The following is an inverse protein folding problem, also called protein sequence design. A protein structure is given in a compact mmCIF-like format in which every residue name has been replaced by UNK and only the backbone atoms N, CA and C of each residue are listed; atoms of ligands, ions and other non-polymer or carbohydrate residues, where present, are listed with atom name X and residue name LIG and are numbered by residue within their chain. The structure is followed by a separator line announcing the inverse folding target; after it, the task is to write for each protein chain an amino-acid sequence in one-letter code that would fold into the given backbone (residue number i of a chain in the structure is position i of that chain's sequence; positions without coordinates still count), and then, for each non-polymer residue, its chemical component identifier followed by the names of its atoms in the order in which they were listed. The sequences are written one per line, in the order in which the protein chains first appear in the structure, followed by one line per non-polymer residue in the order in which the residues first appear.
data_IF_801963567928
#
_entry.id   IF_801963567928
#
_cell.length_a   1.000
_cell.length_b   1.000
_cell.length_c   1.000
_cell.angle_alpha   90.00
_cell.angle_beta   90.00
_cell.angle_gamma   90.00
#
_symmetry.space_group_name_H-M   'P 1'
#
loop_
_entity.id
_entity.type
_entity.pdbx_description
1 polymer ?
#
# COMPACT_ATOMS: atom_id res chain seq x y z
N UNK A 1 -4.21 36.60 23.95
CA UNK A 1 -5.56 35.51 24.09
C UNK A 1 -5.08 33.96 23.70
N UNK A 2 -5.57 33.29 24.66
CA UNK A 2 -4.81 31.76 24.60
C UNK A 2 -5.62 31.56 24.17
N UNK A 3 -7.40 31.21 24.36
CA UNK A 3 -8.36 30.98 23.71
C UNK A 3 -9.19 31.40 22.78
N UNK A 4 -9.96 31.49 22.12
CA UNK A 4 -11.11 31.90 21.50
C UNK A 4 -12.05 32.77 21.89
N UNK A 5 -11.93 33.18 21.08
CA UNK A 5 -13.15 34.71 21.03
C UNK A 5 -14.10 34.56 19.81
N UNK A 6 -15.63 35.53 20.23
CA UNK A 6 -16.46 35.23 19.24
C UNK A 6 -16.13 35.69 17.71
N UNK A 7 -14.82 36.27 17.63
CA UNK A 7 -14.44 36.98 16.25
C UNK A 7 -13.08 36.90 15.89
N UNK A 8 -12.01 36.05 16.82
CA UNK A 8 -10.93 35.81 16.32
C UNK A 8 -10.52 34.54 17.14
N UNK A 9 -9.76 33.77 16.36
CA UNK A 9 -9.06 32.44 17.01
C UNK A 9 -7.67 32.48 17.72
N UNK A 10 -7.58 32.01 19.23
CA UNK A 10 -6.89 32.04 20.76
C UNK A 10 -5.31 31.58 19.56
N UNK A 11 -4.22 31.68 20.71
CA UNK A 11 -2.68 31.56 20.11
C UNK A 11 -2.46 29.99 19.83
N UNK A 12 -3.62 29.15 20.91
CA UNK A 12 -3.35 27.42 20.70
C UNK A 12 -3.64 27.29 19.73
N UNK A 13 -5.00 27.66 19.14
CA UNK A 13 -5.81 27.14 18.16
C UNK A 13 -4.66 27.50 16.56
N UNK A 14 -4.14 28.51 16.73
CA UNK A 14 -3.51 28.71 15.83
C UNK A 14 -2.04 28.12 15.77
N UNK A 15 -1.90 28.15 16.98
CA UNK A 15 -0.64 27.11 17.01
C UNK A 15 -1.07 25.80 16.21
N UNK A 16 -1.95 25.17 16.91
CA UNK A 16 -2.23 23.78 16.25
C UNK A 16 -2.47 23.73 14.61
N UNK A 17 -3.14 24.95 13.92
CA UNK A 17 -4.19 25.05 12.41
C UNK A 17 -2.42 24.80 11.80
N UNK A 18 -1.06 25.85 12.14
CA UNK A 18 -0.10 25.88 11.47
C UNK A 18 1.09 24.86 11.77
N UNK A 19 1.05 23.91 12.81
CA UNK A 19 1.80 23.18 12.50
C UNK A 19 1.28 21.71 12.03
N UNK A 20 -0.02 21.96 12.19
CA UNK A 20 -0.78 20.97 11.65
C UNK A 20 -0.46 20.93 9.87
N UNK A 21 -0.68 22.46 9.29
CA UNK A 21 -0.66 22.87 8.30
C UNK A 21 0.96 22.52 7.25
N UNK A 22 1.74 23.20 8.67
CA UNK A 22 3.33 22.54 8.07
C UNK A 22 3.70 20.93 7.86
N UNK A 23 3.11 20.29 9.02
CA UNK A 23 3.73 18.82 9.11
C UNK A 23 2.84 18.19 7.54
N UNK A 24 1.74 18.40 7.66
CA UNK A 24 0.78 18.02 6.50
C UNK A 24 1.43 18.05 5.20
N UNK A 25 1.90 19.29 5.28
CA UNK A 25 2.78 19.78 3.93
C UNK A 25 4.13 19.45 3.21
N UNK A 26 5.01 18.99 4.54
CA UNK A 26 5.97 18.28 4.68
C UNK A 26 5.69 16.69 4.42
N UNK A 27 4.60 16.36 4.42
CA UNK A 27 4.20 14.54 4.44
C UNK A 27 3.50 14.38 3.46
N UNK A 28 3.06 15.08 2.90
CA UNK A 28 2.67 15.33 1.57
C UNK A 28 3.94 15.29 0.36
N UNK A 29 4.84 16.19 0.74
CA UNK A 29 6.08 16.18 -0.37
C UNK A 29 7.06 14.77 -0.32
N UNK A 30 6.99 14.69 0.82
CA UNK A 30 7.61 12.97 1.23
C UNK A 30 7.10 12.04 0.43
N UNK A 31 5.63 11.87 0.97
CA UNK A 31 4.66 10.79 -0.29
C UNK A 31 5.07 11.00 -1.67
N UNK A 32 5.31 12.26 -2.57
CA UNK A 32 5.72 11.78 -3.54
C UNK A 32 7.18 11.75 -3.99
N UNK A 33 8.22 12.30 -2.91
CA UNK A 33 9.09 12.16 -3.36
C UNK A 33 9.44 10.59 -3.40
N UNK A 34 9.03 9.99 -2.25
CA UNK A 34 9.36 8.42 -2.42
C UNK A 34 8.33 7.83 -3.48
N UNK A 35 7.45 7.68 -3.75
CA UNK A 35 6.98 7.45 -4.72
C UNK A 35 7.58 7.37 -5.79
N UNK A 36 8.42 8.42 -6.32
CA UNK A 36 9.13 9.21 -7.38
C UNK A 36 10.19 8.37 -7.73
N UNK A 37 11.18 8.12 -6.09
CA UNK A 37 12.33 7.58 -6.48
C UNK A 37 12.25 6.17 -6.93
N UNK A 38 13.67 6.30 -7.24
CA UNK A 38 14.13 5.07 -8.04
C UNK A 38 14.44 3.78 -7.77
N UNK A 39 14.44 2.80 -8.24
CA UNK A 39 14.47 1.02 -7.77
C UNK A 39 15.49 1.29 -7.40
N UNK A 40 16.60 1.68 -8.15
CA UNK A 40 18.30 2.01 -7.65
C UNK A 40 18.54 2.55 -6.45
N UNK A 41 17.87 3.47 -6.06
CA UNK A 41 18.27 3.75 -4.86
C UNK A 41 17.63 3.40 -3.94
N UNK A 42 17.37 2.30 -3.08
CA UNK A 42 16.62 1.23 -2.12
C UNK A 42 16.45 2.05 -1.25
N UNK A 43 17.93 2.58 -0.39
CA UNK A 43 18.31 3.41 1.02
C UNK A 43 17.49 4.74 1.25
N UNK A 44 17.68 5.75 -0.04
CA UNK A 44 16.87 6.43 0.20
C UNK A 44 15.32 6.79 -0.01
N UNK A 45 14.93 5.48 -0.82
CA UNK A 45 13.06 5.32 -1.37
C UNK A 45 12.67 5.03 0.04
N UNK A 46 13.55 3.83 0.85
CA UNK A 46 13.21 3.32 2.51
C UNK A 46 13.13 4.49 3.73
N UNK A 47 14.12 5.12 3.09
CA UNK A 47 14.30 6.37 3.96
C UNK A 47 13.21 7.81 4.27
N UNK A 48 12.73 7.58 2.99
CA UNK A 48 11.64 8.39 2.68
C UNK A 48 10.58 7.98 3.12
N UNK A 49 10.00 7.00 2.66
CA UNK A 49 8.60 6.39 3.07
C UNK A 49 8.76 6.07 4.92
N UNK A 50 10.22 5.96 5.28
CA UNK A 50 10.21 6.01 6.81
C UNK A 50 9.85 7.39 7.34
N UNK A 51 10.25 8.58 6.75
CA UNK A 51 10.47 9.61 7.24
C UNK A 51 8.65 10.03 7.02
N UNK A 52 7.59 9.93 5.72
CA UNK A 52 6.52 9.98 5.36
C UNK A 52 5.59 9.07 6.24
N UNK A 53 5.72 8.17 6.64
CA UNK A 53 5.19 7.46 7.91
C UNK A 53 4.98 7.80 9.10
N UNK A 54 6.75 8.55 9.49
CA UNK A 54 6.70 9.10 10.92
C UNK A 54 5.91 10.34 10.96
N UNK A 55 6.08 11.36 9.88
CA UNK A 55 5.51 12.54 10.29
C UNK A 55 3.99 12.45 9.46
N UNK A 56 3.39 11.19 9.22
CA UNK A 56 1.99 11.08 9.51
C UNK A 56 1.51 10.65 10.54
N UNK A 57 2.13 9.56 11.37
CA UNK A 57 1.84 9.23 12.89
C UNK A 57 2.19 10.79 13.83
N UNK A 58 2.57 11.63 13.24
CA UNK A 58 2.96 12.99 13.82
C UNK A 58 1.44 13.57 13.44
N UNK A 59 1.16 13.70 12.10
CA UNK A 59 -0.16 14.66 11.72
C UNK A 59 -1.31 14.18 12.67
N UNK A 60 -1.50 12.89 12.72
CA UNK A 60 -2.36 12.28 12.99
C UNK A 60 -2.50 12.78 14.54
N UNK A 61 -1.53 12.44 15.52
CA UNK A 61 -1.72 13.08 16.75
C UNK A 61 -1.94 14.49 16.79
N UNK A 62 -1.49 15.11 16.13
CA UNK A 62 -1.39 16.95 16.36
C UNK A 62 -3.07 17.03 15.77
N UNK A 63 -3.47 16.07 15.22
CA UNK A 63 -4.92 16.05 14.66
C UNK A 63 -5.84 15.60 15.78
N UNK A 64 -5.44 14.82 16.34
CA UNK A 64 -6.25 14.57 17.76
C UNK A 64 -5.96 15.08 19.01
N UNK A 65 -4.94 15.59 18.95
CA UNK A 65 -4.83 17.32 19.84
C UNK A 65 -5.74 18.39 19.37
N UNK A 66 -5.36 18.73 18.70
CA UNK A 66 -6.47 20.15 17.79
C UNK A 66 -7.73 19.64 17.67
N UNK A 67 -8.38 18.63 17.78
CA UNK A 67 -9.84 18.40 17.40
C UNK A 67 -10.13 18.43 19.52
N UNK A 68 -9.69 17.67 19.90
CA UNK A 68 -9.65 17.67 21.38
C UNK A 68 -10.02 18.94 21.75
N UNK A 69 -8.80 19.79 21.59
CA UNK A 69 -8.60 21.42 21.90
C UNK A 69 -9.91 22.30 21.25
N UNK A 70 -10.16 21.91 19.78
CA UNK A 70 -11.11 22.75 19.31
C UNK A 70 -12.92 22.48 19.83
N UNK A 71 -12.95 21.05 20.54
CA UNK A 71 -14.29 20.96 21.33
C UNK A 71 -14.53 21.08 22.61
N UNK A 72 -13.54 22.18 23.17
CA UNK A 72 -13.77 23.05 24.16
C UNK A 72 -13.47 24.48 23.69
N UNK A 73 -13.55 25.32 22.73
CA UNK A 73 -13.47 26.59 22.38
C UNK A 73 -14.77 27.01 21.62
N UNK A 74 -14.90 28.05 22.11
CA UNK A 74 -15.98 28.69 20.92
C UNK A 74 -15.37 28.85 19.10
N UNK A 75 -16.20 28.59 18.65
CA UNK A 75 -16.05 28.64 16.90
C UNK A 75 -16.05 30.35 16.43
N UNK A 76 -15.53 31.34 16.20
CA UNK A 76 -15.87 32.17 16.11
C UNK A 76 -16.89 32.41 14.87
N UNK A 77 -17.79 33.47 14.66
CA UNK A 77 -18.82 33.25 13.81
C UNK A 77 -18.48 33.49 12.55
N UNK A 78 -19.29 33.01 11.55
CA UNK A 78 -18.83 33.44 9.80
C UNK A 78 -18.93 35.24 9.96
N UNK A 79 -17.92 35.58 9.10
CA UNK A 79 -17.82 36.92 8.87
C UNK A 79 -19.56 37.56 7.72
N UNK A 80 -19.40 36.58 6.87
CA UNK A 80 -20.21 36.68 5.94
C UNK A 80 -21.61 35.75 6.03
N UNK A 81 -22.18 35.97 7.44
CA UNK A 81 -23.61 34.74 7.32
C UNK A 81 -24.59 34.67 6.32
N UNK A 82 -24.71 35.98 5.45
CA UNK A 82 -25.43 36.53 4.40
C UNK A 82 -25.01 35.44 3.21
N UNK A 83 -23.47 35.27 3.02
CA UNK A 83 -23.09 34.31 1.91
C UNK A 83 -23.48 32.87 1.85
N UNK A 84 -24.39 32.38 1.76
CA UNK A 84 -25.09 31.24 2.54
C UNK A 84 -24.22 29.69 1.64
N UNK A 85 -23.81 29.76 0.03
CA UNK A 85 -23.42 29.05 -0.73
C UNK A 85 -21.82 29.43 -0.15
N UNK A 86 -21.34 30.27 -0.04
CA UNK A 86 -19.92 30.28 0.41
C UNK A 86 -19.77 29.78 1.75
N UNK A 87 -20.32 29.72 2.85
CA UNK A 87 -20.77 29.41 4.06
C UNK A 87 -20.81 28.17 4.24
N UNK A 88 -21.87 27.37 3.29
CA UNK A 88 -21.90 25.98 3.00
C UNK A 88 -20.79 25.11 2.61
N UNK A 89 -20.05 25.98 1.39
CA UNK A 89 -18.77 25.06 1.14
C UNK A 89 -17.73 25.27 1.90
N UNK A 90 -17.60 26.34 2.42
CA UNK A 90 -16.02 26.38 3.39
C UNK A 90 -16.89 25.28 4.72
N UNK A 91 -17.93 24.90 5.22
CA UNK A 91 -18.27 23.72 6.00
C UNK A 91 -17.93 22.32 5.53
N UNK A 92 -17.93 22.27 4.00
CA UNK A 92 -18.14 20.97 3.83
C UNK A 92 -16.65 20.97 3.31
N UNK A 93 -15.93 22.11 2.80
CA UNK A 93 -14.39 21.27 2.98
C UNK A 93 -13.88 21.44 4.43
N UNK A 94 -14.16 22.35 5.25
CA UNK A 94 -13.31 22.12 7.08
C UNK A 94 -14.05 20.40 7.24
N UNK A 95 -14.92 20.01 7.17
CA UNK A 95 -15.07 18.76 7.51
C UNK A 95 -14.09 17.57 6.39
N UNK A 96 -14.06 17.82 5.38
CA UNK A 96 -13.48 16.77 4.70
C UNK A 96 -11.89 16.97 4.83
N UNK A 97 -11.43 18.46 5.45
CA UNK A 97 -10.24 18.15 6.27
C UNK A 97 -10.16 17.53 7.22
N UNK A 98 -10.93 17.55 8.02
CA UNK A 98 -11.17 17.03 9.51
C UNK A 98 -11.44 15.32 9.52
N UNK A 99 -12.21 14.96 8.76
CA UNK A 99 -12.14 13.65 8.61
C UNK A 99 -10.97 12.87 7.79
N UNK A 100 -10.41 13.96 6.91
CA UNK A 100 -8.83 13.10 5.82
C UNK A 100 -7.59 13.01 6.69
N UNK A 101 -7.68 14.31 8.01
CA UNK A 101 -6.50 14.66 8.89
C UNK A 101 -6.60 13.31 9.61
N UNK A 102 -7.47 12.69 10.15
CA UNK A 102 -7.91 11.51 10.57
C UNK A 102 -7.23 10.24 9.82
N UNK A 103 -8.30 10.21 8.57
CA UNK A 103 -8.35 9.01 8.30
C UNK A 103 -7.48 8.38 6.93
N UNK A 104 -6.55 9.53 6.50
CA UNK A 104 -5.56 9.03 6.14
C UNK A 104 -4.56 8.61 6.61
N UNK A 105 -4.07 9.49 7.47
CA UNK A 105 -3.02 8.86 8.68
C UNK A 105 -3.19 7.77 9.26
N UNK A 106 -4.10 7.33 9.37
CA UNK A 106 -5.27 5.79 10.25
C UNK A 106 -4.64 5.19 9.09
N UNK A 107 -5.31 5.02 8.05
CA UNK A 107 -5.38 3.75 6.76
C UNK A 107 -3.84 3.46 6.65
N UNK A 108 -3.00 4.26 5.95
CA UNK A 108 -1.44 4.21 6.19
C UNK A 108 -1.15 3.76 7.69
N UNK A 109 -1.19 3.67 8.27
CA UNK A 109 -0.70 3.32 9.80
C UNK A 109 -1.11 1.72 9.90
N UNK A 110 -3.04 1.48 10.24
CA UNK A 110 -2.95 0.09 9.22
C UNK A 110 -2.03 -0.48 8.31
N UNK A 111 -1.89 -0.03 6.80
CA UNK A 111 -1.40 -0.57 6.01
C UNK A 111 0.16 -1.47 6.47
N UNK A 112 0.73 -0.15 7.53
CA UNK A 112 1.86 -0.50 7.76
C UNK A 112 1.99 -1.94 9.09
N UNK A 113 0.85 -1.52 9.80
CA UNK A 113 1.03 -2.58 11.05
C UNK A 113 0.64 -4.22 10.02
N UNK A 114 -0.28 -3.90 9.35
CA UNK A 114 -0.26 -5.10 8.21
C UNK A 114 0.49 -5.70 7.53
N UNK A 115 1.70 -5.05 7.39
CA UNK A 115 2.64 -5.43 6.79
C UNK A 115 3.73 -6.11 7.02
N UNK A 116 4.60 -6.57 6.86
CA UNK A 116 5.66 -7.41 7.72
C UNK A 116 6.76 -5.90 6.73
N UNK A 117 8.02 -5.82 7.99
CA UNK A 117 9.51 -5.38 7.03
C UNK A 117 9.65 -4.40 6.29
N UNK A 118 9.07 -3.71 5.94
CA UNK A 118 8.99 -2.30 5.21
C UNK A 118 9.09 -1.01 5.49
N UNK A 119 10.12 -0.51 5.64
CA UNK A 119 10.33 1.12 5.64
C UNK A 119 9.64 1.72 7.23
N UNK A 120 10.58 1.27 8.12
CA UNK A 120 10.38 0.87 9.73
C UNK A 120 9.53 2.37 10.43
N UNK A 121 8.58 3.33 10.88
CA UNK A 121 8.31 3.83 11.67
C UNK A 121 9.76 4.42 12.54
N UNK A 122 9.96 5.86 12.83
CA UNK A 122 11.81 5.98 12.62
C UNK A 122 11.05 6.58 14.81
N UNK A 123 9.88 6.24 15.26
CA UNK A 123 9.94 6.41 16.66
C UNK A 123 10.07 4.91 17.08
N UNK A 124 10.37 4.41 18.11
CA UNK A 124 10.52 2.96 19.11
C UNK A 124 9.04 2.97 19.29
N UNK A 125 8.11 3.64 19.21
CA UNK A 125 6.31 3.17 19.38
C UNK A 125 6.04 3.07 17.91
N UNK A 126 4.80 2.55 17.76
CA UNK A 126 3.49 2.75 16.75
C UNK A 126 4.24 1.44 15.19
N UNK A 127 4.88 0.78 15.16
CA UNK A 127 4.89 -0.23 14.09
C UNK A 127 4.01 -1.07 14.35
N UNK A 128 3.04 -1.98 15.29
CA UNK A 128 2.33 -2.68 15.03
C UNK A 128 0.81 -1.65 16.12
N UNK A 129 -0.31 -2.33 15.60
CA UNK A 129 -1.80 -2.00 16.11
C UNK A 129 -2.61 -3.08 16.67
N UNK A 130 -2.73 -2.58 17.72
CA UNK A 130 -3.54 -3.98 18.68
C UNK A 130 -4.83 -4.56 17.68
N UNK A 131 -4.91 -5.95 17.25
CA UNK A 131 -6.16 -6.26 16.87
C UNK A 131 -5.58 -6.06 14.92
N UNK A 132 -4.63 -5.56 14.56
CA UNK A 132 -4.48 -5.61 13.27
C UNK A 132 -3.63 -6.72 12.60
N UNK A 133 -3.84 -7.75 11.91
CA UNK A 133 -3.31 -9.08 11.76
C UNK A 133 -2.18 -8.38 10.73
N UNK A 134 -1.10 -9.65 10.47
CA UNK A 134 -0.44 -9.75 9.38
C UNK A 134 -1.37 -9.77 8.14
N UNK A 135 -1.47 -9.29 6.89
CA UNK A 135 -2.28 -9.55 6.03
C UNK A 135 -2.41 -8.25 4.94
N UNK A 136 -1.86 -9.72 3.67
CA UNK A 136 -1.46 -8.98 2.54
C UNK A 136 -2.64 -8.35 1.85
N UNK A 137 -3.94 -8.79 1.88
CA UNK A 137 -5.43 -8.40 1.47
C UNK A 137 -5.83 -7.02 2.33
N UNK A 138 -5.42 -7.41 3.27
CA UNK A 138 -5.55 -6.06 4.33
C UNK A 138 -4.51 -4.88 4.16
N UNK A 139 -3.52 -5.03 3.86
CA UNK A 139 -2.27 -3.91 2.98
C UNK A 139 -3.07 -3.16 2.44
N UNK A 140 -3.26 -4.23 1.69
CA UNK A 140 -3.41 -3.87 -0.42
C UNK A 140 -4.49 -2.78 0.03
N UNK A 141 -5.53 -3.37 0.73
CA UNK A 141 -7.32 -2.93 0.77
C UNK A 141 -6.80 -1.00 1.60
N UNK A 142 -5.94 -1.27 2.12
CA UNK A 142 -5.60 0.45 3.17
C UNK A 142 -5.04 0.51 2.64
N UNK A 143 -3.83 0.26 1.55
CA UNK A 143 -3.33 1.11 0.60
C UNK A 143 -4.19 1.65 -0.38
N UNK A 144 -4.76 1.11 -0.97
CA UNK A 144 -5.73 1.82 -1.72
C UNK A 144 -6.72 3.16 -1.41
N UNK A 145 -7.00 2.43 -0.37
CA UNK A 145 -8.07 3.76 0.31
C UNK A 145 -7.32 5.02 1.47
N UNK A 146 -5.66 4.61 1.36
CA UNK A 146 -4.93 5.45 2.33
C UNK A 146 -4.89 6.45 0.45
N UNK A 147 -4.55 5.94 -0.38
CA UNK A 147 -4.64 6.78 -1.70
C UNK A 147 -5.33 7.52 -2.03
N UNK A 148 -6.66 6.71 -2.15
CA UNK A 148 -8.02 7.71 -2.19
C UNK A 148 -8.03 9.23 -1.76
N UNK A 149 -8.04 8.87 -0.31
CA UNK A 149 -8.32 9.67 1.02
C UNK A 149 -7.05 10.81 0.91
N UNK A 150 -6.08 10.11 0.33
CA UNK A 150 -5.28 11.49 0.29
C UNK A 150 -5.15 12.43 -0.68
N UNK A 151 -5.70 11.99 -1.97
CA UNK A 151 -6.00 13.03 -3.22
C UNK A 151 -7.38 13.53 -2.78
N UNK A 152 -8.43 13.07 -1.92
CA UNK A 152 -9.63 13.86 -1.24
C UNK A 152 -8.62 15.00 -0.28
N UNK A 153 -8.18 14.88 0.54
CA UNK A 153 -7.02 15.94 1.29
C UNK A 153 -5.89 16.76 0.49
N UNK A 154 -5.44 16.31 -0.23
CA UNK A 154 -4.83 17.52 -1.56
C UNK A 154 -5.58 18.34 -2.17
N UNK A 155 -7.00 17.89 -2.76
CA UNK A 155 -8.46 19.04 -3.64
C UNK A 155 -8.41 19.95 -1.79
N UNK A 156 -9.17 19.06 -0.28
CA UNK A 156 -9.74 19.91 0.26
C UNK A 156 -8.56 20.89 0.58
N UNK A 157 -7.20 20.59 0.19
CA UNK A 157 -6.39 21.75 1.24
C UNK A 157 -5.83 22.88 -0.04
N UNK A 158 -6.26 22.36 -1.56
CA UNK A 158 -6.43 22.98 -2.42
C UNK A 158 -7.82 23.96 -2.58
N UNK A 159 -8.82 24.08 -2.20
CA UNK A 159 -10.19 24.18 -2.12
C UNK A 159 -9.99 25.44 -0.54
N UNK A 160 -9.22 25.15 0.48
CA UNK A 160 -9.34 25.73 1.64
C UNK A 160 -8.25 26.82 1.11
N UNK A 161 -6.88 26.53 0.68
CA UNK A 161 -5.79 27.59 0.58
C UNK A 161 -6.30 28.58 -0.84
N UNK A 162 -7.45 27.98 -1.99
CA UNK A 162 -7.79 28.78 -2.93
C UNK A 162 -8.95 29.74 -1.89
N UNK A 163 -9.86 29.43 -1.04
CA UNK A 163 -10.90 30.34 -0.53
C UNK A 163 -10.04 31.31 0.35
N UNK A 164 -9.05 30.59 1.25
CA UNK A 164 -8.45 31.89 2.16
C UNK A 164 -7.52 33.19 1.43
N UNK A 165 -7.15 32.52 0.44
CA UNK A 165 -6.60 33.75 -0.70
C UNK A 165 -7.16 34.51 -1.22
N UNK A 166 -8.53 34.17 -1.46
CA UNK A 166 -9.87 34.99 -2.11
C UNK A 166 -10.33 36.09 -1.24
N UNK A 167 -10.30 35.13 0.29
CA UNK A 167 -10.67 36.06 1.27
C UNK A 167 -9.58 37.45 1.58
N UNK A 168 -8.24 36.86 1.26
CA UNK A 168 -6.94 38.14 1.82
C UNK A 168 -6.86 38.68 0.75
N UNK A 169 -6.93 38.67 -0.70
CA UNK A 169 -6.67 39.59 -1.83
C UNK A 169 -7.65 40.03 -2.29
N UNK A 170 -8.58 39.19 -2.45
CA UNK A 170 -10.16 39.87 -3.06
C UNK A 170 -11.32 40.39 -2.25
N UNK A 171 -11.44 39.91 -1.44
CA UNK A 171 -12.57 39.97 -0.28
C UNK A 171 -11.86 41.11 0.71
N UNK A 172 -11.07 41.00 0.85
CA UNK A 172 -10.29 41.85 2.39
C UNK A 172 -10.89 41.91 3.53
N UNK A 173 -11.57 41.03 3.99
CA UNK A 173 -12.75 41.10 4.84
C UNK A 173 -12.01 40.66 6.40
N UNK A 174 -11.01 40.39 6.22
CA UNK A 174 -10.23 40.03 8.04
C UNK A 174 -10.51 38.63 7.97
N UNK A 175 -10.90 37.59 7.20
CA UNK A 175 -10.92 36.35 7.63
C UNK A 175 -9.99 35.19 7.70
N UNK A 176 -8.53 35.85 6.37
CA UNK A 176 -7.52 34.92 7.01
C UNK A 176 -6.84 35.79 7.91
N UNK A 177 -6.88 37.06 8.35
CA UNK A 177 -6.06 37.95 9.79
C UNK A 177 -6.37 37.26 10.79
N UNK A 178 -7.45 36.32 10.99
CA UNK A 178 -8.10 35.85 12.03
C UNK A 178 -7.52 34.51 12.49
N UNK A 179 -7.11 33.85 11.64
CA UNK A 179 -6.13 32.81 11.89
C UNK A 179 -4.85 32.82 11.76
N UNK A 180 -4.02 33.84 10.60
CA UNK A 180 -2.93 34.40 10.91
C UNK A 180 -2.74 35.30 11.97
N UNK A 181 -3.07 35.85 12.18
CA UNK A 181 -2.72 36.76 13.17
C UNK A 181 -3.56 37.24 14.72
N UNK A 182 -4.87 36.77 14.76
CA UNK A 182 -5.56 36.15 15.91
C UNK A 182 -6.35 37.76 15.79
N UNK A 183 -6.22 38.78 14.81
CA UNK A 183 -7.06 39.93 14.64
C UNK A 183 -8.48 39.34 14.54
N UNK A 184 -9.23 40.20 15.27
CA UNK A 184 -10.68 40.69 15.27
C UNK A 184 -11.25 40.65 13.50
N UNK A 185 -12.07 39.84 13.07
CA UNK A 185 -12.94 40.30 11.63
C UNK A 185 -14.40 39.31 12.48
N UNK A 186 -15.18 40.22 11.78
CA UNK A 186 -16.97 40.05 11.84
C UNK A 186 -17.61 41.05 12.88
N UNK A 187 -18.78 41.23 12.99
CA UNK A 187 -19.63 42.07 13.67
C UNK A 187 -20.36 41.00 14.93
N UNK A 188 -20.38 41.55 16.02
CA UNK A 188 -20.84 40.83 17.32
C UNK A 188 -22.30 40.91 17.55
N UNK A 189 -22.80 40.57 16.25
CA UNK A 189 -24.71 40.27 16.42
C UNK A 189 -24.70 38.51 15.99
N UNK A 190 -24.94 38.33 17.51
CA UNK A 190 -25.92 36.93 17.94
C UNK A 190 -24.45 35.98 18.65
N UNK A 191 -24.62 35.74 19.50
CA UNK A 191 -24.30 33.97 19.58
C UNK A 191 -24.99 32.50 18.36
N UNK A 192 -24.58 32.70 17.78
CA UNK A 192 -25.27 31.69 16.30
C UNK A 192 -24.66 30.26 17.20
N UNK A 193 -25.68 29.48 17.64
CA UNK A 193 -25.41 27.88 18.48
C UNK A 193 -25.87 27.36 16.91
N UNK A 194 -24.76 27.49 16.02
CA UNK A 194 -24.21 25.83 14.99
C UNK A 194 -24.73 24.63 15.68
N UNK A 195 -25.56 24.10 15.65
CA UNK A 195 -25.92 22.92 15.94
C UNK A 195 -25.31 21.53 15.00
N UNK A 196 -24.89 20.82 15.52
CA UNK A 196 -23.96 19.41 15.15
C UNK A 196 -25.17 19.13 13.69
N UNK A 197 -26.36 20.06 13.25
CA UNK A 197 -27.10 19.28 12.48
C UNK A 197 -27.15 19.59 11.11
N UNK A 198 -25.66 19.89 10.32
CA UNK A 198 -25.20 19.78 9.31
C UNK A 198 -24.23 18.22 8.96
N UNK A 199 -24.14 17.51 9.91
CA UNK A 199 -23.67 16.46 9.82
C UNK A 199 -24.50 15.37 9.27
N UNK A 200 -25.67 15.91 8.78
CA UNK A 200 -26.20 14.55 7.76
C UNK A 200 -25.88 14.77 6.57
N UNK A 201 -25.61 16.39 6.14
CA UNK A 201 -24.80 16.18 4.79
C UNK A 201 -23.61 15.47 4.20
N UNK A 202 -23.37 15.23 5.38
CA UNK A 202 -21.64 14.68 5.49
C UNK A 202 -21.67 13.46 4.46
N UNK A 203 -22.73 12.58 4.52
CA UNK A 203 -22.12 11.25 4.07
C UNK A 203 -22.72 11.14 2.49
N UNK A 204 -23.30 12.33 1.88
CA UNK A 204 -23.49 11.83 0.15
C UNK A 204 -22.48 12.67 -0.63
N UNK A 205 -21.88 13.59 0.05
CA UNK A 205 -20.62 14.42 -0.82
C UNK A 205 -19.22 13.41 -0.33
N UNK A 206 -19.28 13.09 0.21
CA UNK A 206 -17.64 12.38 0.38
C UNK A 206 -17.68 11.09 -0.10
N UNK A 207 -19.04 10.38 -0.25
CA UNK A 207 -19.00 9.19 -1.37
C UNK A 207 -19.17 10.03 -2.56
N UNK A 208 -19.87 10.72 -3.09
CA UNK A 208 -19.81 11.33 -4.52
C UNK A 208 -18.63 11.34 -5.20
N UNK A 209 -18.14 12.33 -4.21
CA UNK A 209 -16.55 13.06 -4.84
C UNK A 209 -15.40 11.84 -4.77
N UNK A 210 -15.29 10.80 -3.59
CA UNK A 210 -14.20 9.87 -3.24
C UNK A 210 -14.52 9.17 -4.68
N UNK A 211 -15.83 8.86 -4.98
CA UNK A 211 -15.96 8.07 -6.13
C UNK A 211 -15.49 8.10 -7.55
N UNK A 212 -16.00 9.51 -7.80
CA UNK A 212 -15.32 10.22 -9.62
C UNK A 212 -13.79 10.65 -9.08
N UNK A 213 -13.01 10.37 -7.94
CA UNK A 213 -11.28 10.95 -8.09
C UNK A 213 -10.85 9.60 -8.23
N UNK A 214 -11.73 8.10 -7.63
CA UNK A 214 -11.59 6.94 -7.56
C UNK A 214 -11.74 6.38 -9.07
N UNK A 215 -12.82 6.68 -9.69
CA UNK A 215 -13.03 6.36 -10.91
C UNK A 215 -11.86 7.02 -12.06
N UNK A 216 -11.63 8.23 -12.04
CA UNK A 216 -10.56 8.98 -12.92
C UNK A 216 -9.10 8.26 -12.38
N UNK A 217 -9.14 7.81 -12.01
CA UNK A 217 -8.08 6.70 -11.57
C UNK A 217 -7.87 5.47 -11.63
N UNK A 218 -9.15 4.66 -11.85
CA UNK A 218 -9.30 3.29 -12.42
C UNK A 218 -9.03 3.54 -13.83
N UNK A 219 -9.22 4.83 -14.58
CA UNK A 219 -9.77 4.98 -15.57
C UNK A 219 -7.98 5.85 -16.38
N UNK A 220 -6.76 6.24 -15.42
CA UNK A 220 -5.39 6.62 -15.78
C UNK A 220 -4.33 5.26 -15.00
N UNK A 221 -5.31 4.14 -14.58
CA UNK A 221 -4.57 3.30 -14.57
C UNK A 221 -4.74 2.12 -16.06
N UNK A 222 -4.26 2.30 -16.79
CA UNK A 222 -4.83 1.21 -18.06
C UNK A 222 -5.08 -0.12 -17.37
N UNK A 223 -5.84 -0.48 -17.46
CA UNK A 223 -6.04 -2.05 -17.08
C UNK A 223 -4.63 -2.84 -17.45
N UNK A 224 -3.68 -2.90 -17.30
CA UNK A 224 -2.81 -4.15 -17.16
C UNK A 224 -3.61 -5.50 -18.05
N UNK A 225 -3.94 -5.55 -19.17
CA UNK A 225 -4.60 -6.53 -19.83
C UNK A 225 -4.80 -7.41 -19.04
N UNK A 226 -5.33 -8.12 -18.31
CA UNK A 226 -5.72 -9.71 -17.49
C UNK A 226 -4.29 -10.32 -18.16
N UNK A 227 -3.61 -10.58 -17.73
CA UNK A 227 -2.76 -11.26 -18.13
C UNK A 227 -3.05 -12.39 -18.45
N UNK A 228 -2.78 -12.90 -19.98
CA UNK A 228 -3.90 -14.33 -20.06
C UNK A 228 -3.19 -15.24 -19.65
N UNK A 229 -4.66 -16.13 -18.58
CA UNK A 229 -3.94 -17.35 -17.84
C UNK A 229 -3.40 -18.10 -18.71
N UNK A 230 -2.54 -19.16 -18.03
CA UNK A 230 -1.63 -20.01 -18.32
C UNK A 230 -2.46 -21.39 -18.58
N UNK A 231 -2.70 -22.05 -20.00
CA UNK A 231 -3.29 -23.17 -20.20
C UNK A 231 -2.61 -24.08 -20.01
N UNK A 232 -3.18 -25.22 -19.85
CA UNK A 232 -2.66 -26.43 -19.11
C UNK A 232 -2.00 -26.97 -20.59
N UNK A 233 -1.00 -27.14 -20.58
CA UNK A 233 -0.37 -28.30 -21.93
C UNK A 233 -1.06 -29.71 -21.43
N UNK A 234 -0.88 -30.68 -22.62
CA UNK A 234 -1.23 -32.02 -22.13
C UNK A 234 -0.24 -32.36 -21.02
N UNK A 235 -0.67 -33.51 -20.91
CA UNK A 235 0.27 -33.84 -19.22
C UNK A 235 -0.37 -35.61 -18.92
N UNK A 236 0.02 -36.58 -18.65
CA UNK A 236 0.26 -37.77 -18.21
C UNK A 236 -0.32 -37.57 -17.14
N UNK A 237 0.14 -36.52 -15.74
CA UNK A 237 -0.29 -36.62 -14.73
C UNK A 237 -1.07 -35.28 -14.98
N UNK A 238 -2.33 -34.86 -14.74
CA UNK A 238 -2.83 -33.62 -14.87
C UNK A 238 -2.55 -32.90 -13.04
N UNK A 239 -2.19 -31.94 -12.76
CA UNK A 239 -2.14 -31.48 -11.62
C UNK A 239 -3.89 -31.17 -11.31
N UNK A 240 -4.48 -31.15 -10.61
CA UNK A 240 -5.61 -31.19 -9.79
C UNK A 240 -5.61 -29.74 -8.77
N UNK A 241 -4.75 -29.57 -7.87
CA UNK A 241 -4.33 -28.65 -7.03
C UNK A 241 -3.07 -28.11 -6.36
N UNK A 242 -2.48 -27.14 -6.07
CA UNK A 242 -1.55 -26.96 -5.47
C UNK A 242 -1.06 -25.54 -5.02
N UNK A 243 0.38 -25.79 -4.70
CA UNK A 243 1.09 -24.27 -4.11
C UNK A 243 2.17 -24.31 -4.57
N UNK A 244 2.33 -22.90 -5.28
CA UNK A 244 3.71 -22.58 -5.20
C UNK A 244 4.00 -21.49 -4.59
N UNK A 245 4.88 -21.60 -3.80
CA UNK A 245 5.25 -20.77 -2.78
C UNK A 245 6.59 -20.52 -2.48
N UNK A 246 6.92 -18.74 -2.09
CA UNK A 246 8.60 -18.89 -1.87
C UNK A 246 8.35 -17.98 -0.02
N UNK A 247 9.85 -17.81 0.18
CA UNK A 247 10.10 -17.14 1.15
C UNK A 247 11.11 -16.34 1.16
N UNK A 248 11.62 -14.93 1.35
CA UNK A 248 12.34 -14.09 1.70
C UNK A 248 12.77 -13.20 2.62
N UNK A 249 13.69 -13.07 3.01
CA UNK A 249 14.28 -11.95 4.26
C UNK A 249 14.27 -10.80 3.76
N UNK A 250 13.08 -9.59 4.23
CA UNK A 250 13.15 -8.33 4.06
C UNK A 250 13.40 -7.69 5.15
N UNK A 251 14.49 -6.77 5.62
CA UNK A 251 15.40 -6.41 6.82
C UNK A 251 15.03 -7.11 8.12
N UNK A 252 15.28 -8.34 7.89
CA UNK A 252 15.84 -9.24 9.17
C UNK A 252 14.11 -10.15 8.93
N UNK A 253 13.12 -9.83 8.21
CA UNK A 253 11.84 -10.39 8.61
C UNK A 253 11.54 -11.42 7.52
N UNK A 254 11.19 -12.60 7.75
CA UNK A 254 10.99 -13.51 6.55
C UNK A 254 9.79 -12.86 6.24
N UNK A 255 9.61 -12.52 4.92
CA UNK A 255 8.31 -12.36 3.97
C UNK A 255 8.00 -13.34 2.81
N UNK A 256 6.55 -13.87 3.03
CA UNK A 256 6.09 -14.68 2.17
C UNK A 256 5.41 -15.09 0.71
N UNK A 257 5.52 -15.09 -0.15
CA UNK A 257 5.02 -14.62 -1.60
C UNK A 257 4.55 -16.05 -2.22
N UNK A 258 3.58 -16.26 -3.24
CA UNK A 258 3.24 -17.39 -4.28
C UNK A 258 2.65 -16.72 -5.30
N UNK A 259 2.64 -17.49 -6.15
CA UNK A 259 2.19 -17.60 -7.88
C UNK A 259 0.87 -18.55 -7.70
N UNK A 260 0.19 -17.13 -8.01
CA UNK A 260 -1.36 -18.05 -8.36
C UNK A 260 -2.03 -18.84 -9.94
N UNK A 261 -1.05 -18.47 -10.51
CA UNK A 261 -1.27 -18.59 -12.16
C UNK A 261 0.22 -19.86 -12.87
N UNK A 262 -0.13 -21.06 -12.89
CA UNK A 262 1.01 -21.62 -13.16
C UNK A 262 0.78 -22.85 -13.62
N UNK A 263 1.30 -24.07 -14.15
CA UNK A 263 0.59 -25.45 -14.50
C UNK A 263 1.99 -26.02 -14.80
N UNK A 264 1.98 -27.22 -15.30
CA UNK A 264 2.78 -28.33 -14.85
C UNK A 264 2.35 -29.12 -16.34
N UNK A 265 3.34 -29.61 -17.55
CA UNK A 265 3.37 -30.89 -17.75
C UNK A 265 4.21 -32.13 -17.27
N UNK A 266 3.52 -33.14 -16.60
CA UNK A 266 4.21 -34.19 -15.58
C UNK A 266 4.11 -35.63 -17.15
N UNK A 267 5.50 -35.96 -17.15
CA UNK A 267 5.30 -37.60 -17.62
C UNK A 267 5.94 -38.05 -16.44
N UNK A 268 5.38 -38.96 -16.18
CA UNK A 268 6.08 -39.99 -14.74
C UNK A 268 6.14 -41.55 -14.41
N UNK A 269 6.78 -42.56 -14.47
CA UNK A 269 6.42 -43.82 -14.54
C UNK A 269 6.68 -44.09 -13.04
N UNK A 270 5.98 -44.56 -12.70
CA UNK A 270 6.18 -45.49 -11.13
C UNK A 270 6.72 -46.38 -11.47
N UNK A 271 7.24 -47.13 -12.10
CA UNK A 271 7.84 -48.84 -11.62
C UNK A 271 9.13 -48.62 -12.07
N UNK A 272 9.75 -47.23 -12.84
CA UNK A 272 11.14 -46.68 -12.70
C UNK A 272 11.44 -45.86 -11.70
N UNK A 273 10.47 -45.18 -11.41
CA UNK A 273 10.37 -43.96 -10.46
C UNK A 273 10.94 -42.86 -11.55
N UNK A 274 10.73 -42.62 -12.58
CA UNK A 274 11.70 -41.41 -13.20
C UNK A 274 10.70 -41.00 -14.23
N UNK A 275 11.23 -39.98 -14.57
CA UNK A 275 9.81 -38.68 -15.00
C UNK A 275 10.70 -37.92 -15.89
N UNK A 276 9.96 -36.69 -16.36
CA UNK A 276 10.16 -35.44 -16.88
C UNK A 276 8.67 -34.56 -16.40
N UNK A 277 9.09 -32.73 -15.89
CA UNK A 277 8.36 -32.19 -15.63
C UNK A 277 8.75 -30.99 -16.52
N UNK A 278 7.90 -30.30 -16.72
CA UNK A 278 7.46 -28.50 -17.52
C UNK A 278 6.99 -28.23 -16.54
N UNK A 279 6.87 -27.04 -16.17
CA UNK A 279 6.18 -26.27 -14.78
C UNK A 279 6.57 -24.88 -15.91
N UNK A 280 5.51 -24.18 -16.35
CA UNK A 280 5.21 -22.67 -16.88
C UNK A 280 4.99 -22.28 -15.53
N UNK A 281 5.28 -21.04 -15.05
CA UNK A 281 4.94 -19.94 -14.07
C UNK A 281 4.21 -18.44 -14.85
N UNK A 282 3.36 -17.87 -14.14
CA UNK A 282 3.26 -16.61 -15.06
C UNK A 282 3.65 -15.63 -14.06
N UNK A 283 4.60 -14.68 -13.78
CA UNK A 283 5.34 -13.88 -12.82
C UNK A 283 4.67 -12.72 -12.94
N UNK A 284 3.38 -12.52 -13.59
CA UNK A 284 2.53 -11.21 -13.07
C UNK A 284 1.43 -11.77 -12.07
N UNK A 285 1.02 -13.26 -11.72
CA UNK A 285 0.65 -13.76 -10.88
C UNK A 285 1.43 -13.75 -9.61
N UNK A 286 1.96 -13.33 -9.23
CA UNK A 286 2.73 -12.99 -8.37
C UNK A 286 1.96 -12.02 -6.84
N UNK A 287 1.91 -12.69 -5.41
CA UNK A 287 1.56 -11.84 -4.49
C UNK A 287 2.65 -11.95 -3.15
N UNK A 288 3.05 -10.56 -2.78
CA UNK A 288 3.96 -10.69 -1.94
C UNK A 288 3.71 -9.69 -1.18
N UNK A 289 2.28 -9.28 -0.52
CA UNK A 289 1.91 -8.50 0.30
C UNK A 289 1.57 -7.09 -0.26
N UNK A 290 1.92 -5.67 -0.01
CA UNK A 290 1.38 -4.31 -0.52
C UNK A 290 3.05 -4.22 -1.37
N UNK A 291 4.23 -4.86 -1.68
CA UNK A 291 5.21 -5.06 -3.13
C UNK A 291 4.54 -5.74 -3.97
N UNK A 292 3.51 -6.40 -3.77
CA UNK A 292 3.33 -7.17 -5.12
C UNK A 292 3.48 -6.56 -6.31
N UNK A 293 3.20 -5.33 -6.59
CA UNK A 293 3.03 -4.79 -7.76
C UNK A 293 4.42 -4.10 -8.22
N UNK A 294 5.56 -4.19 -7.15
CA UNK A 294 7.06 -3.78 -7.34
C UNK A 294 7.44 -5.16 -7.56
N UNK A 295 7.32 -6.12 -7.30
CA UNK A 295 7.74 -7.45 -7.39
C UNK A 295 7.42 -7.58 -8.74
N UNK A 296 6.74 -7.39 -9.71
CA UNK A 296 6.17 -7.21 -10.91
C UNK A 296 7.03 -6.56 -11.72
N UNK A 297 8.01 -5.36 -11.53
CA UNK A 297 8.41 -4.58 -12.11
C UNK A 297 9.97 -5.09 -12.48
N UNK A 298 10.60 -4.03 -13.59
CA UNK A 298 11.34 -4.86 -14.15
C UNK A 298 12.88 -4.69 -13.39
N UNK A 299 12.85 -4.17 -12.30
CA UNK A 299 13.80 -4.47 -11.11
C UNK A 299 13.93 -5.41 -10.51
N UNK A 300 12.33 -6.43 -10.56
CA UNK A 300 12.71 -8.18 -10.27
C UNK A 300 12.01 -8.88 -11.22
N UNK A 301 10.87 -9.42 -11.48
CA UNK A 301 10.24 -10.62 -12.12
C UNK A 301 10.10 -10.00 -13.59
N UNK A 302 10.31 -8.72 -13.76
CA UNK A 302 9.81 -7.74 -15.38
C UNK A 302 9.13 -8.31 -15.50
N UNK A 303 7.59 -8.63 -15.30
CA UNK A 303 6.55 -10.00 -15.55
C UNK A 303 5.99 -9.40 -17.05
N UNK A 304 6.17 -7.78 -17.59
CA UNK A 304 5.82 -7.44 -18.97
C UNK A 304 6.76 -7.69 -20.06
N UNK A 305 7.83 -8.41 -19.79
CA UNK A 305 8.84 -8.62 -20.78
C UNK A 305 9.24 -10.11 -20.62
N UNK A 306 8.80 -10.82 -19.98
CA UNK A 306 8.94 -12.21 -19.48
C UNK A 306 8.14 -12.72 -18.93
N UNK A 307 6.72 -12.82 -19.47
CA UNK A 307 5.38 -13.11 -19.08
C UNK A 307 5.53 -14.64 -18.81
N UNK A 308 6.29 -15.12 -18.61
CA UNK A 308 6.84 -16.71 -18.37
C UNK A 308 7.53 -17.24 -17.68
N UNK A 309 7.93 -17.66 -16.61
CA UNK A 309 9.17 -18.53 -16.06
C UNK A 309 9.12 -20.01 -16.36
N UNK A 310 9.97 -20.50 -16.79
CA UNK A 310 10.02 -21.97 -17.22
C UNK A 310 11.00 -22.77 -16.30
N UNK A 311 10.09 -23.99 -15.46
CA UNK A 311 11.09 -24.81 -14.54
C UNK A 311 11.24 -26.47 -16.13
N UNK A 312 12.19 -26.75 -16.44
CA UNK A 312 12.54 -28.25 -17.37
C UNK A 312 13.20 -28.54 -16.58
N UNK A 313 13.05 -29.84 -16.10
CA UNK A 313 13.71 -31.26 -15.13
C UNK A 313 13.39 -32.60 -15.61
N UNK A 314 14.13 -33.35 -15.30
CA UNK A 314 14.28 -34.81 -14.98
C UNK A 314 13.93 -35.11 -13.31
N UNK A 315 13.32 -36.28 -13.19
CA UNK A 315 12.57 -36.67 -11.99
C UNK A 315 13.60 -37.99 -12.25
N UNK A 316 14.00 -38.27 -10.82
CA UNK A 316 14.80 -39.38 -10.43
C UNK A 316 14.66 -39.99 -8.94
N UNK A 317 14.72 -41.11 -8.67
CA UNK A 317 14.33 -41.95 -7.48
C UNK A 317 15.89 -41.45 -6.79
N UNK A 318 15.87 -41.58 -5.37
CA UNK A 318 16.58 -41.22 -4.66
C UNK A 318 15.95 -41.93 -3.29
N UNK A 319 17.08 -43.44 -3.14
CA UNK A 319 16.01 -43.90 -2.05
C UNK A 319 14.28 -43.84 -1.98
N UNK A 320 13.87 -43.75 -1.10
CA UNK A 320 12.52 -43.21 -0.62
C UNK A 320 11.90 -41.93 -0.94
N UNK A 321 12.69 -41.19 -1.01
CA UNK A 321 12.48 -40.01 -2.37
C UNK A 321 12.43 -39.32 -3.26
N UNK A 322 12.51 -38.32 -3.77
CA UNK A 322 12.94 -38.06 -5.43
C UNK A 322 13.76 -36.81 -5.51
N UNK A 323 13.94 -36.75 -6.57
CA UNK A 323 15.12 -35.59 -7.00
C UNK A 323 14.48 -34.92 -8.42
N UNK A 324 14.24 -33.79 -8.65
CA UNK A 324 14.04 -33.22 -9.92
C UNK A 324 15.09 -32.32 -9.73
N UNK A 325 15.86 -32.28 -11.37
CA UNK A 325 17.40 -31.99 -11.64
C UNK A 325 16.90 -31.39 -13.11
N UNK A 326 17.00 -29.95 -13.56
CA UNK A 326 16.57 -29.40 -14.25
C UNK A 326 17.04 -28.21 -14.56
N UNK A 327 16.86 -26.84 -14.94
CA UNK A 327 16.74 -25.59 -15.52
C UNK A 327 15.79 -24.92 -14.98
N UNK A 328 15.96 -23.39 -14.68
CA UNK A 328 15.05 -22.84 -13.80
C UNK A 328 15.46 -21.69 -14.92
N UNK A 329 14.49 -21.13 -16.22
CA UNK A 329 14.70 -20.08 -17.36
C UNK A 329 13.61 -18.84 -16.23
N UNK A 330 14.17 -17.60 -15.51
CA UNK A 330 13.12 -16.73 -15.04
C UNK A 330 14.22 -15.34 -15.03
N UNK A 331 13.40 -14.54 -15.53
CA UNK A 331 13.81 -13.36 -16.46
C UNK A 331 14.71 -13.39 -17.50
N UNK A 332 14.34 -14.30 -18.46
CA UNK A 332 15.55 -14.39 -19.65
C UNK A 332 16.57 -15.59 -18.81
N UNK A 333 16.74 -15.76 -17.45
CA UNK A 333 18.46 -16.33 -17.58
C UNK A 333 18.52 -17.49 -16.88
N UNK A 334 18.81 -18.71 -17.27
CA UNK A 334 18.91 -19.76 -16.83
C UNK A 334 19.74 -20.31 -16.28
N UNK A 335 19.25 -21.03 -14.79
CA UNK A 335 20.20 -21.57 -13.84
C UNK A 335 19.93 -22.90 -14.11
N UNK A 336 20.69 -23.72 -13.68
CA UNK A 336 20.14 -25.52 -12.90
C UNK A 336 20.05 -25.11 -11.70
N UNK A 337 19.00 -26.02 -11.39
CA UNK A 337 18.05 -26.22 -10.17
C UNK A 337 17.52 -27.78 -9.66
N UNK A 338 18.17 -27.73 -8.39
CA UNK A 338 18.18 -29.12 -7.73
C UNK A 338 16.57 -28.63 -6.86
N UNK A 339 15.52 -30.01 -6.96
CA UNK A 339 14.69 -29.77 -6.50
C UNK A 339 14.41 -31.49 -5.42
N UNK A 340 15.02 -31.18 -4.25
CA UNK A 340 14.16 -32.52 -3.63
C UNK A 340 12.75 -32.46 -3.26
N UNK A 341 12.16 -33.86 -4.07
CA UNK A 341 10.89 -33.69 -2.88
C UNK A 341 10.43 -35.22 -2.59
N UNK A 342 9.05 -35.16 -1.94
CA UNK A 342 8.23 -36.40 -1.41
C UNK A 342 7.37 -36.43 -2.10
N UNK A 343 6.88 -37.66 -2.57
CA UNK A 343 6.01 -38.40 -3.73
C UNK A 343 5.40 -39.58 -2.87
N UNK A 344 3.67 -39.67 -2.70
CA UNK A 344 3.09 -40.59 -2.28
C UNK A 344 1.86 -40.84 -3.54
N UNK A 345 1.83 -41.93 -4.05
CA UNK A 345 0.65 -41.97 -4.74
C UNK A 345 0.05 -43.28 -4.49
N UNK A 346 -1.13 -42.94 -4.41
CA UNK A 346 -2.81 -43.52 -3.75
C UNK A 346 -3.93 -43.33 -5.18
N UNK A 347 -4.45 -44.96 -5.23
CA UNK A 347 -5.26 -44.97 -6.41
C UNK A 347 -5.51 -43.94 -7.23
N UNK A 348 -4.04 -43.87 -7.90
CA UNK A 348 -3.99 -42.88 -9.30
C UNK A 348 -3.97 -41.71 -9.31
N UNK A 349 -3.65 -41.36 -7.53
CA UNK A 349 -3.31 -39.70 -7.25
C UNK A 349 -2.16 -39.84 -6.98
N UNK A 350 -1.22 -38.78 -6.74
CA UNK A 350 0.15 -38.29 -6.45
C UNK A 350 -0.12 -37.09 -5.66
N UNK A 351 0.69 -37.10 -4.77
CA UNK A 351 0.98 -35.91 -3.08
C UNK A 351 2.49 -35.79 -3.45
N UNK A 352 2.75 -34.52 -3.74
CA UNK A 352 3.77 -34.27 -3.56
C UNK A 352 4.27 -32.61 -2.77
N UNK A 353 5.54 -33.27 -2.27
CA UNK A 353 6.11 -31.95 -1.64
C UNK A 353 7.67 -31.32 -1.88
N UNK A 354 7.68 -30.51 -2.02
CA UNK A 354 9.29 -30.34 -2.47
C UNK A 354 9.59 -28.96 -1.98
N UNK A 355 11.05 -28.62 -1.63
CA UNK A 355 11.46 -27.44 -1.39
C UNK A 355 13.43 -27.28 -1.64
N UNK A 356 13.91 -26.01 -2.16
CA UNK A 356 15.04 -25.43 -2.77
C UNK A 356 15.25 -24.48 -2.10
N UNK A 357 16.34 -23.74 -2.39
CA UNK A 357 17.34 -22.96 -1.98
C UNK A 357 17.75 -22.12 -3.44
N UNK A 358 17.02 -20.97 -3.58
CA UNK A 358 17.64 -19.99 -4.95
C UNK A 358 18.28 -19.04 -4.30
N UNK A 359 18.85 -18.68 -4.56
CA UNK A 359 20.33 -17.08 -4.66
C UNK A 359 18.87 -16.27 -6.16
N UNK A 360 18.33 -15.23 -5.44
CA UNK A 360 17.85 -14.38 -6.62
C UNK A 360 19.07 -13.61 -7.38
N UNK A 361 20.40 -13.29 -7.10
CA UNK A 361 21.37 -12.26 -7.62
C UNK A 361 21.91 -13.13 -8.91
N UNK A 362 21.67 -14.71 -8.92
CA UNK A 362 21.44 -15.43 -10.38
C UNK A 362 20.69 -15.13 -11.45
N UNK A 363 19.51 -14.60 -11.15
CA UNK A 363 18.57 -14.00 -11.75
C UNK A 363 18.42 -12.62 -11.80
N UNK A 364 19.65 -12.08 -11.42
CA UNK A 364 19.55 -10.26 -11.01
C UNK A 364 18.54 -9.96 -10.89
N UNK A 365 17.59 -10.31 -9.85
CA UNK A 365 16.43 -10.25 -9.44
C UNK A 365 17.07 -9.40 -8.17
N UNK A 366 16.56 -8.15 -8.11
CA UNK A 366 16.61 -7.20 -7.11
C UNK A 366 18.28 -6.55 -6.83
N UNK A 367 19.18 -6.40 -8.24
CA UNK A 367 20.12 -5.91 -8.18
C UNK A 367 20.64 -4.26 -7.01
N UNK A 368 19.70 -3.65 -7.36
CA UNK A 368 19.89 -2.67 -6.52
C UNK A 368 19.63 -2.66 -4.82
N UNK A 369 19.43 -4.06 -4.46
CA UNK A 369 19.33 -4.39 -3.14
C UNK A 369 20.87 -5.14 -2.74
N UNK A 370 21.88 -4.43 -2.77
CA UNK A 370 23.19 -5.28 -2.90
C UNK A 370 23.69 -5.72 -1.42
N UNK A 371 22.59 -5.61 -0.78
CA UNK A 371 22.58 -6.06 1.15
C UNK A 371 21.94 -7.37 1.70
N UNK A 372 22.41 -8.51 2.10
CA UNK A 372 21.30 -9.31 2.66
C UNK A 372 20.30 -8.77 3.80
N UNK A 373 20.73 -7.62 4.46
CA UNK A 373 20.00 -7.08 5.38
C UNK A 373 18.56 -6.40 4.99
N UNK A 374 18.50 -5.72 3.69
CA UNK A 374 17.86 -5.03 2.92
C UNK A 374 16.94 -6.10 2.40
N UNK A 375 17.32 -6.65 1.88
CA UNK A 375 16.42 -7.98 0.88
C UNK A 375 17.51 -9.03 0.72
N UNK A 376 16.86 -10.12 1.47
CA UNK A 376 17.71 -11.57 1.52
C UNK A 376 18.56 -11.90 0.23
N UNK A 377 19.05 -12.61 -0.15
CA UNK A 377 19.80 -12.96 -1.48
C UNK A 377 19.39 -14.82 -1.61
N UNK A 378 18.90 -15.19 -0.41
CA UNK A 378 18.61 -16.51 -0.23
C UNK A 378 16.81 -16.40 -0.31
N UNK A 379 16.08 -17.33 -1.35
CA UNK A 379 14.87 -17.35 -1.39
C UNK A 379 14.86 -18.53 -1.15
N UNK A 380 14.04 -19.12 -0.35
CA UNK A 380 13.10 -20.91 -0.35
C UNK A 380 12.12 -21.02 -1.07
N UNK A 381 12.34 -21.67 -1.83
CA UNK A 381 10.90 -22.36 -2.94
C UNK A 381 10.18 -23.34 -1.93
N UNK A 382 9.20 -23.37 -2.03
CA UNK A 382 7.92 -24.71 -1.71
C UNK A 382 7.00 -24.87 -2.05
N UNK A 383 6.78 -25.83 -2.85
CA UNK A 383 6.25 -26.78 -3.95
C UNK A 383 5.22 -27.71 -2.99
N UNK A 384 3.70 -27.50 -3.42
CA UNK A 384 3.11 -28.43 -3.00
C UNK A 384 2.41 -28.85 -4.00
N UNK A 385 2.17 -30.17 -4.84
CA UNK A 385 1.12 -30.34 -5.30
C UNK A 385 0.29 -31.92 -5.60
N UNK A 386 -1.06 -32.16 -6.21
CA UNK A 386 -2.18 -33.19 -6.42
C UNK A 386 -1.78 -33.15 -8.09
N UNK A 387 -1.49 -34.47 -8.38
CA UNK A 387 -1.36 -34.64 -9.33
C UNK A 387 -2.30 -36.21 -10.18
N UNK A 388 -3.35 -36.21 -10.73
CA UNK A 388 -4.27 -37.61 -11.21
C UNK A 388 -3.82 -38.11 -12.65
N UNK A 389 -3.12 -39.69 -13.08
CA UNK A 389 -2.73 -39.95 -14.11
C UNK A 389 -4.47 -40.51 -14.57
#
# INVERSE_FOLDING_TARGET
MKHNSSTAYGSVSRFFHWATAVVISLNIAMGFIAHRSSMEAVDAKVLYFSIHKTLGVLAFTLALARICWTLFQSHPAPVHPERRLEVFVANVVHWMLYGSMLLVPLTGWIEHAATSGYAPILWPFGQDLPLVPKSNELAQRMAATHQLLAWTLCLAIALHVAGALKHALIDRDGVFQRMARGRNAGQTTGLARTGWSSAAAFGLAVVAFSGVVFASQIGARSPSSPASKLQAAPSEWKVTGGTLGFKVKQMGTPVSGSFSDWTASIAFDEATGTGNVKAVINPASVTLGSVSDQVKGPGFLDAAQHPQALFTAQIQRQGTDYLAIGTLNLKGIEIPVRLPFKMTIKNGVADMSGQTMLDRRDFKIAESYADEKTVGFAVEVDISLQAKH
#
